data_IF_722097457136
#
_entry.id   IF_722097457136
#
_cell.length_a   1.000
_cell.length_b   1.000
_cell.length_c   1.000
_cell.angle_alpha   90.00
_cell.angle_beta   90.00
_cell.angle_gamma   90.00
#
_symmetry.space_group_name_H-M   'P 1'
#
loop_
_entity.id
_entity.type
_entity.pdbx_description
1 polymer ?
#
# COMPACT_ATOMS: atom_id res chain seq x y z
N UNK A 1 -2.18 -63.29 -62.37
CA UNK A 1 -2.13 -64.52 -61.32
C UNK A 1 -2.18 -63.25 -60.02
N UNK A 2 -2.81 -63.34 -59.28
CA UNK A 2 -3.82 -64.04 -58.91
C UNK A 2 -4.34 -62.64 -57.57
N UNK A 3 -5.61 -62.55 -57.37
CA UNK A 3 -6.66 -62.60 -56.59
C UNK A 3 -6.42 -61.44 -55.08
N UNK A 4 -6.89 -61.01 -54.85
CA UNK A 4 -7.79 -60.10 -53.50
C UNK A 4 -7.24 -60.59 -52.13
N UNK A 5 -7.31 -59.27 -51.31
CA UNK A 5 -8.01 -59.34 -50.15
C UNK A 5 -9.14 -58.49 -49.90
N UNK A 6 -10.63 -58.77 -50.42
CA UNK A 6 -11.23 -57.65 -49.84
C UNK A 6 -11.77 -58.40 -48.54
N UNK A 7 -12.00 -57.78 -47.67
CA UNK A 7 -12.70 -57.82 -46.64
C UNK A 7 -13.38 -56.67 -46.25
N UNK A 8 -15.12 -56.56 -46.11
CA UNK A 8 -16.02 -55.25 -45.85
C UNK A 8 -16.80 -55.29 -44.41
N UNK A 9 -17.07 -54.08 -44.27
CA UNK A 9 -18.38 -54.39 -43.20
C UNK A 9 -17.34 -52.94 -42.03
N UNK A 10 -18.08 -51.43 -42.33
CA UNK A 10 -19.06 -51.22 -41.70
C UNK A 10 -19.22 -50.51 -40.62
N UNK A 11 -19.27 -49.52 -39.97
CA UNK A 11 -20.57 -48.43 -39.77
C UNK A 11 -19.65 -47.52 -39.37
N UNK A 12 -20.12 -46.35 -40.23
CA UNK A 12 -21.15 -45.07 -40.21
C UNK A 12 -21.38 -44.68 -38.52
N UNK A 13 -20.42 -43.69 -38.17
CA UNK A 13 -21.02 -43.01 -37.62
C UNK A 13 -20.64 -41.17 -38.34
N UNK A 14 -21.44 -40.90 -38.91
CA UNK A 14 -21.97 -39.54 -39.39
C UNK A 14 -21.84 -38.20 -38.39
N UNK A 15 -20.87 -37.32 -38.04
CA UNK A 15 -21.52 -36.32 -37.22
C UNK A 15 -20.50 -35.15 -37.61
N UNK A 16 -20.51 -33.94 -38.50
CA UNK A 16 -20.05 -32.64 -37.65
C UNK A 16 -18.75 -32.06 -38.24
N UNK A 17 -18.74 -31.72 -39.33
CA UNK A 17 -17.44 -30.61 -39.49
C UNK A 17 -18.43 -29.49 -38.94
N UNK A 18 -18.09 -28.79 -38.10
CA UNK A 18 -18.28 -27.19 -37.19
C UNK A 18 -16.53 -26.75 -36.17
N UNK A 19 -16.58 -25.47 -36.51
CA UNK A 19 -15.56 -24.78 -36.41
C UNK A 19 -14.18 -25.07 -35.41
N UNK A 20 -13.49 -25.60 -35.70
CA UNK A 20 -11.87 -25.07 -35.89
C UNK A 20 -12.16 -23.12 -35.43
N UNK A 21 -12.70 -22.87 -34.25
CA UNK A 21 -12.24 -21.68 -33.64
C UNK A 21 -11.65 -21.71 -32.74
N UNK A 22 -10.19 -21.07 -32.90
CA UNK A 22 -9.18 -20.26 -31.90
C UNK A 22 -10.24 -19.44 -31.27
N UNK A 23 -10.46 -19.48 -30.00
CA UNK A 23 -10.37 -18.22 -29.45
C UNK A 23 -9.86 -18.49 -28.02
N UNK A 24 -7.96 -18.54 -27.84
CA UNK A 24 -7.72 -18.40 -26.81
C UNK A 24 -8.09 -16.80 -26.85
N UNK A 25 -8.94 -16.73 -25.11
CA UNK A 25 -8.31 -15.45 -24.71
C UNK A 25 -9.46 -15.51 -23.33
N UNK A 26 -9.34 -15.41 -22.22
CA UNK A 26 -9.91 -16.02 -20.88
C UNK A 26 -9.61 -15.86 -19.76
N UNK A 27 -8.24 -16.28 -19.81
CA UNK A 27 -7.13 -15.23 -18.60
C UNK A 27 -7.10 -13.43 -19.00
N UNK A 28 -8.19 -12.94 -18.39
CA UNK A 28 -8.58 -11.99 -18.08
C UNK A 28 -7.25 -10.94 -17.45
N UNK A 29 -6.02 -11.23 -18.02
CA UNK A 29 -5.01 -9.77 -17.23
C UNK A 29 -5.29 -8.97 -18.50
N UNK A 30 -6.00 -8.24 -18.00
CA UNK A 30 -6.94 -7.33 -18.56
C UNK A 30 -5.81 -6.13 -18.04
N UNK A 31 -4.90 -5.31 -19.29
CA UNK A 31 -3.97 -4.32 -19.20
C UNK A 31 -4.50 -3.49 -17.94
N UNK A 32 -3.28 -3.74 -16.96
CA UNK A 32 -3.85 -2.59 -15.85
C UNK A 32 -4.00 -0.94 -16.44
N UNK A 33 -5.19 -0.43 -15.85
CA UNK A 33 -5.95 1.05 -16.34
C UNK A 33 -4.66 1.95 -15.87
N UNK A 34 -4.79 3.16 -16.57
CA UNK A 34 -3.98 4.55 -16.88
C UNK A 34 -4.18 4.86 -14.85
N UNK A 35 -5.42 5.02 -14.91
CA UNK A 35 -5.81 5.61 -13.81
C UNK A 35 -5.08 4.48 -12.07
N UNK A 36 -5.40 3.01 -12.07
CA UNK A 36 -4.97 1.98 -11.54
C UNK A 36 -3.42 2.12 -11.30
N UNK A 37 -2.62 2.39 -12.51
CA UNK A 37 -1.35 2.79 -12.44
C UNK A 37 -1.17 4.09 -11.72
N UNK A 38 -1.77 4.86 -11.63
CA UNK A 38 -1.05 6.23 -11.05
C UNK A 38 -1.80 6.20 -9.42
N UNK A 39 -3.13 5.51 -9.12
CA UNK A 39 -3.13 5.25 -7.38
C UNK A 39 -2.21 4.31 -6.89
N UNK A 40 -1.78 3.27 -7.88
CA UNK A 40 -0.15 2.73 -7.19
C UNK A 40 0.70 3.52 -6.95
N UNK A 41 1.46 4.02 -8.11
CA UNK A 41 2.33 4.95 -7.96
C UNK A 41 2.13 6.10 -6.69
N UNK A 42 1.17 7.23 -6.31
CA UNK A 42 0.55 7.35 -5.91
C UNK A 42 0.69 6.94 -4.01
N UNK A 43 0.28 5.60 -4.17
CA UNK A 43 0.78 4.40 -3.04
C UNK A 43 1.96 4.29 -2.40
N UNK A 44 2.62 4.21 -3.74
CA UNK A 44 3.93 3.68 -3.62
C UNK A 44 4.81 5.20 -2.96
N UNK A 45 4.54 6.10 -3.43
CA UNK A 45 5.31 7.66 -3.02
C UNK A 45 4.91 8.16 -2.00
N UNK A 46 3.46 7.61 -1.46
CA UNK A 46 3.19 8.54 -0.17
C UNK A 46 3.54 7.76 1.29
N UNK A 47 3.97 6.39 0.88
CA UNK A 47 4.60 5.19 1.98
C UNK A 47 6.00 5.58 2.50
N UNK A 48 7.02 5.86 0.72
CA UNK A 48 7.96 6.41 1.10
C UNK A 48 8.34 7.54 1.72
N UNK A 49 7.42 8.60 1.16
CA UNK A 49 7.52 9.81 2.18
C UNK A 49 7.21 9.41 3.89
N UNK A 50 5.91 8.51 4.14
CA UNK A 50 5.74 8.47 5.47
C UNK A 50 6.89 7.97 6.55
N UNK A 51 7.63 6.91 5.82
CA UNK A 51 8.39 6.05 6.15
C UNK A 51 9.54 7.75 6.97
N UNK A 52 10.17 8.28 5.77
CA UNK A 52 11.11 9.35 5.95
C UNK A 52 10.43 10.51 6.83
N UNK A 53 8.75 10.67 7.11
CA UNK A 53 8.56 11.81 7.80
C UNK A 53 9.03 10.91 9.08
N UNK A 54 8.41 9.47 9.22
CA UNK A 54 8.45 8.67 10.94
C UNK A 54 9.90 9.11 11.42
N UNK A 55 11.29 8.65 10.71
CA UNK A 55 12.35 8.77 10.70
C UNK A 55 12.80 10.07 11.24
N UNK A 56 12.18 11.33 10.25
CA UNK A 56 12.84 12.39 10.82
C UNK A 56 11.82 13.45 12.09
N UNK A 57 10.75 12.59 12.72
CA UNK A 57 9.80 12.82 13.54
C UNK A 57 10.90 12.24 15.13
N UNK A 58 11.07 10.91 14.51
CA UNK A 58 12.22 10.55 15.82
C UNK A 58 13.55 11.20 16.00
N UNK A 59 13.93 11.14 14.91
CA UNK A 59 15.13 11.90 15.63
C UNK A 59 15.52 13.36 15.91
N UNK A 60 13.98 14.12 15.92
CA UNK A 60 13.55 15.32 16.04
C UNK A 60 13.32 15.13 17.81
N UNK A 61 12.55 13.76 18.17
CA UNK A 61 12.18 13.75 19.57
C UNK A 61 13.40 13.75 20.19
N UNK A 62 14.87 12.24 19.58
CA UNK A 62 16.03 12.55 20.47
C UNK A 62 16.67 13.87 20.37
N UNK A 63 16.99 14.17 19.34
CA UNK A 63 17.37 15.48 19.64
C UNK A 63 16.95 16.45 20.23
N UNK A 64 15.40 16.73 20.67
CA UNK A 64 14.74 17.76 22.05
C UNK A 64 15.06 16.92 23.42
N UNK A 65 15.06 15.63 23.43
CA UNK A 65 15.46 15.09 24.72
C UNK A 65 16.67 15.30 24.61
N UNK A 66 17.86 14.86 24.20
CA UNK A 66 19.13 15.23 24.23
C UNK A 66 19.39 16.89 25.02
N UNK A 67 18.54 17.50 24.58
CA UNK A 67 18.91 18.87 24.66
C UNK A 67 18.49 19.27 25.97
N UNK A 68 17.15 18.49 26.40
CA UNK A 68 15.86 18.69 27.33
C UNK A 68 17.22 18.06 28.73
N UNK A 69 17.91 16.76 28.63
CA UNK A 69 18.72 15.72 29.32
C UNK A 69 19.86 17.19 29.86
N UNK A 70 20.29 17.93 28.79
CA UNK A 70 21.50 18.64 28.72
C UNK A 70 21.26 20.34 29.96
N UNK A 71 20.00 20.37 29.62
CA UNK A 71 19.85 21.69 30.53
C UNK A 71 19.90 22.04 32.41
N UNK A 72 20.16 22.84 32.32
CA UNK A 72 20.82 22.39 34.25
C UNK A 72 18.68 22.48 34.87
N UNK A 73 19.05 22.63 36.51
CA UNK A 73 18.20 22.85 36.74
C UNK A 73 17.99 24.30 37.02
N UNK A 74 16.62 24.80 36.52
CA UNK A 74 16.65 26.57 36.38
C UNK A 74 16.57 27.24 34.99
N UNK A 75 17.10 26.27 34.26
CA UNK A 75 17.17 27.11 33.11
C UNK A 75 15.94 27.18 32.14
N UNK A 76 15.61 28.23 32.22
CA UNK A 76 14.56 29.24 31.88
C UNK A 76 14.03 28.22 30.04
N UNK A 77 15.22 27.06 29.54
CA UNK A 77 14.19 26.61 28.20
C UNK A 77 13.94 24.84 28.64
N UNK A 78 14.16 24.70 30.00
CA UNK A 78 13.55 23.38 30.16
C UNK A 78 12.15 23.26 29.88
N UNK A 79 10.82 24.05 29.78
CA UNK A 79 9.48 24.15 29.97
C UNK A 79 9.42 24.52 28.40
N UNK A 80 10.42 24.74 27.73
CA UNK A 80 10.11 25.27 26.19
C UNK A 80 10.25 23.76 25.73
N UNK A 81 11.42 23.16 26.04
CA UNK A 81 11.45 21.83 25.36
C UNK A 81 10.69 20.59 26.22
N UNK A 82 10.05 20.42 26.89
CA UNK A 82 8.94 19.45 27.35
C UNK A 82 7.79 20.14 26.65
N UNK A 83 7.60 21.98 26.40
CA UNK A 83 6.37 21.82 25.55
C UNK A 83 6.87 21.28 24.03
N UNK A 84 7.58 21.15 23.22
CA UNK A 84 8.06 20.70 22.01
C UNK A 84 7.80 19.10 21.97
N UNK A 85 7.96 18.29 23.10
CA UNK A 85 8.47 16.97 23.17
C UNK A 85 6.92 16.56 23.27
N UNK A 86 5.98 17.19 24.15
CA UNK A 86 4.80 16.84 24.09
C UNK A 86 4.30 17.26 23.04
N UNK A 87 4.09 18.27 21.83
CA UNK A 87 3.84 18.40 20.54
C UNK A 87 4.41 16.89 19.31
N UNK A 88 5.61 16.85 19.95
CA UNK A 88 5.88 15.94 19.09
C UNK A 88 5.41 14.31 19.49
N UNK A 89 4.89 14.32 20.32
CA UNK A 89 4.43 12.71 20.98
C UNK A 89 2.57 12.87 20.58
N UNK A 90 2.41 13.83 20.70
CA UNK A 90 0.84 13.59 19.99
C UNK A 90 1.20 13.60 18.69
N UNK A 91 2.03 14.36 17.99
CA UNK A 91 2.29 13.61 16.65
C UNK A 91 2.59 12.71 15.99
N UNK A 92 3.44 11.53 16.80
CA UNK A 92 3.61 10.57 16.95
C UNK A 92 2.98 9.61 16.71
N UNK A 93 1.84 10.07 18.05
CA UNK A 93 0.32 9.10 17.94
C UNK A 93 -0.40 9.38 16.58
N UNK A 94 -0.49 10.59 16.09
CA UNK A 94 -1.41 10.95 15.09
C UNK A 94 -0.73 10.05 13.78
N UNK A 95 0.34 9.96 13.58
CA UNK A 95 0.90 9.10 12.54
C UNK A 95 0.92 7.57 12.58
N UNK A 96 0.92 7.13 13.92
CA UNK A 96 0.46 5.65 14.06
C UNK A 96 -1.11 5.93 14.03
N UNK A 97 -1.92 6.22 14.22
CA UNK A 97 -3.08 6.33 14.00
C UNK A 97 -3.49 6.68 12.65
N UNK A 98 -2.73 7.03 11.92
CA UNK A 98 -2.80 7.70 10.24
C UNK A 98 -2.52 5.91 9.67
N UNK A 99 -0.94 6.04 10.16
CA UNK A 99 -0.69 4.37 9.41
C UNK A 99 -1.44 3.25 9.75
N UNK A 100 -1.99 2.74 10.78
CA UNK A 100 -2.59 1.89 11.23
C UNK A 100 -4.00 1.81 10.66
N UNK A 101 -4.60 2.90 10.10
CA UNK A 101 -6.00 2.90 9.23
C UNK A 101 -5.55 2.76 7.88
N UNK A 102 -4.28 2.50 6.90
CA UNK A 102 -4.28 3.16 5.79
C UNK A 102 -4.60 1.16 5.32
N UNK A 103 -5.31 1.44 4.13
CA UNK A 103 -5.65 0.50 3.05
C UNK A 103 -4.82 0.12 1.94
N UNK A 104 -4.79 -1.02 2.01
CA UNK A 104 -4.30 -1.65 0.63
C UNK A 104 -4.92 -1.91 -0.56
N UNK A 105 -4.42 -1.07 -1.93
CA UNK A 105 -4.28 -1.31 -2.94
C UNK A 105 -4.66 -2.98 -3.14
N UNK A 106 -5.68 -3.23 -4.31
CA UNK A 106 -5.71 -4.70 -4.86
C UNK A 106 -4.49 -5.20 -5.52
N UNK A 107 -3.86 -5.96 -4.71
CA UNK A 107 -2.69 -6.59 -5.53
C UNK A 107 -1.61 -5.91 -5.08
N UNK A 108 -1.59 -4.80 -3.72
CA UNK A 108 -0.35 -4.40 -3.04
C UNK A 108 -0.54 -5.25 -2.23
N UNK A 109 0.92 -5.80 -2.07
CA UNK A 109 1.42 -6.24 -0.85
C UNK A 109 2.02 -5.55 0.28
N UNK A 110 1.61 -5.65 1.62
CA UNK A 110 2.44 -4.95 2.76
C UNK A 110 4.07 -5.73 2.87
N UNK A 111 5.12 -4.84 1.91
CA UNK A 111 6.18 -5.64 2.46
C UNK A 111 7.01 -4.66 3.71
N UNK A 112 6.24 -5.58 4.54
CA UNK A 112 6.85 -4.83 6.10
C UNK A 112 7.77 -6.02 7.14
N UNK A 113 8.92 -6.17 6.30
CA UNK A 113 10.08 -7.09 6.94
C UNK A 113 9.89 -6.93 8.37
N UNK A 114 9.22 -7.28 9.07
CA UNK A 114 9.19 -7.15 10.77
C UNK A 114 10.54 -8.29 11.27
N UNK A 115 11.60 -7.42 11.06
CA UNK A 115 12.39 -8.18 12.22
C UNK A 115 11.71 -8.95 13.08
N UNK A 116 11.90 -10.18 13.46
CA UNK A 116 11.27 -10.91 14.38
C UNK A 116 10.26 -10.22 15.55
N UNK A 117 9.12 -10.00 15.78
CA UNK A 117 8.66 -9.60 17.20
C UNK A 117 7.22 -9.22 17.28
N UNK A 118 6.49 -9.10 16.66
CA UNK A 118 5.08 -8.94 16.83
C UNK A 118 4.25 -8.83 15.90
N UNK A 119 3.15 -9.93 15.80
CA UNK A 119 2.04 -10.41 14.95
C UNK A 119 1.27 -9.26 15.12
N UNK A 120 1.39 -8.00 14.78
CA UNK A 120 -0.05 -7.11 14.70
C UNK A 120 -0.84 -7.66 13.33
N UNK A 121 -1.98 -8.36 13.63
CA UNK A 121 -3.16 -8.92 12.79
C UNK A 121 -3.52 -7.46 12.20
N UNK A 122 -3.19 -6.39 11.66
CA UNK A 122 -3.68 -6.11 10.61
C UNK A 122 -5.04 -6.63 10.37
N UNK A 123 -6.17 -6.40 10.66
CA UNK A 123 -7.17 -6.63 10.11
C UNK A 123 -7.40 -5.73 8.96
N UNK A 124 -7.19 -6.12 7.61
CA UNK A 124 -7.52 -4.83 6.80
C UNK A 124 -9.18 -4.50 6.37
N UNK A 125 -9.37 -3.84 7.35
CA UNK A 125 -11.17 -4.17 7.16
C UNK A 125 -11.63 -2.79 6.35
N UNK A 126 -11.49 -3.14 5.07
CA UNK A 126 -12.28 -3.08 3.51
C UNK A 126 -11.37 -3.84 2.65
N UNK A 127 -11.14 -4.67 1.91
CA UNK A 127 -10.88 -4.70 0.74
C UNK A 127 -11.63 -3.96 -0.63
N UNK A 128 -10.72 -3.05 -0.82
CA UNK A 128 -10.66 -1.85 -2.25
C UNK A 128 -11.48 -2.60 -3.35
N UNK A 129 -11.48 -3.94 -3.71
CA UNK A 129 -10.93 -5.22 -4.99
C UNK A 129 -13.10 -4.84 -5.54
N UNK A 130 -14.01 -4.42 -4.82
CA UNK A 130 -15.28 -4.01 -5.50
C UNK A 130 -15.07 -2.30 -6.00
N UNK A 131 -13.91 -1.75 -5.49
CA UNK A 131 -14.13 -0.10 -6.10
C UNK A 131 -14.15 0.16 -7.25
N UNK A 132 -14.72 1.26 -7.96
CA UNK A 132 -13.80 1.67 -9.56
C UNK A 132 -12.16 2.38 -9.34
N UNK A 133 -11.77 2.13 -10.13
CA UNK A 133 -10.21 2.59 -10.60
C UNK A 133 -10.09 4.26 -10.18
N UNK A 134 -11.41 4.98 -10.17
CA UNK A 134 -11.12 6.43 -10.14
C UNK A 134 -11.19 6.36 -8.50
N UNK A 135 -12.15 5.49 -7.74
CA UNK A 135 -12.72 5.80 -6.76
C UNK A 135 -11.26 5.25 -5.65
N UNK A 136 -10.75 4.24 -6.04
CA UNK A 136 -8.92 4.07 -5.63
C UNK A 136 -8.06 4.58 -5.78
N UNK A 137 -8.30 5.85 -7.07
CA UNK A 137 -7.08 7.04 -6.76
C UNK A 137 -7.90 8.16 -6.23
N UNK A 138 -8.95 8.45 -5.90
CA UNK A 138 -9.68 9.18 -5.03
C UNK A 138 -9.12 8.97 -3.63
N UNK A 139 -8.70 7.69 -3.15
CA UNK A 139 -8.53 7.57 -1.78
C UNK A 139 -7.18 7.95 -1.53
N UNK A 140 -6.32 7.01 -2.28
CA UNK A 140 -4.71 7.60 -2.57
C UNK A 140 -4.26 8.83 -2.18
N UNK A 141 -5.38 9.34 -2.89
CA UNK A 141 -5.08 11.01 -2.67
C UNK A 141 -5.60 11.31 -1.59
N UNK A 142 -6.84 10.86 -0.91
CA UNK A 142 -7.28 11.22 0.45
C UNK A 142 -5.95 11.05 1.42
N UNK A 143 -5.65 10.35 1.87
CA UNK A 143 -4.54 9.55 2.38
C UNK A 143 -3.42 10.30 1.85
N UNK A 144 -2.92 10.46 0.75
CA UNK A 144 -1.51 11.71 0.60
C UNK A 144 -1.86 12.50 1.63
N UNK A 145 -2.98 13.51 1.30
CA UNK A 145 -3.65 14.76 1.60
C UNK A 145 -3.48 14.96 3.37
N UNK A 146 -3.62 14.02 3.58
CA UNK A 146 -3.74 13.11 5.75
C UNK A 146 -2.52 13.30 5.77
N UNK A 147 -1.45 12.71 4.77
CA UNK A 147 -0.10 12.74 5.26
C UNK A 147 0.63 14.19 5.30
N UNK A 148 0.53 14.83 4.09
CA UNK A 148 0.93 16.19 3.98
C UNK A 148 0.58 17.34 4.79
N UNK A 149 -0.97 16.79 5.49
CA UNK A 149 -0.95 17.49 7.28
C UNK A 149 -0.18 17.55 7.96
N UNK A 150 0.18 16.09 8.53
CA UNK A 150 1.09 15.69 9.57
C UNK A 150 2.56 15.90 9.43
N UNK A 151 3.28 15.93 7.96
CA UNK A 151 3.82 16.92 7.55
C UNK A 151 4.38 18.84 7.95
N UNK A 152 2.83 19.34 7.47
CA UNK A 152 2.94 20.69 7.98
C UNK A 152 2.83 20.94 9.44
N UNK A 153 2.30 19.86 10.41
CA UNK A 153 2.46 20.20 11.35
C UNK A 153 3.88 19.75 12.16
N UNK A 154 4.31 18.99 11.93
CA UNK A 154 5.95 19.12 12.08
C UNK A 154 7.00 20.16 11.79
N UNK A 155 6.30 20.79 10.40
CA UNK A 155 7.45 21.95 10.22
C UNK A 155 6.92 23.12 11.21
N UNK A 156 5.32 23.21 11.60
CA UNK A 156 5.16 24.39 12.56
C UNK A 156 5.70 24.10 14.11
N UNK A 157 5.85 22.78 14.31
CA UNK A 157 6.91 22.66 15.50
C UNK A 157 8.22 23.20 15.22
N UNK A 158 8.82 23.17 14.30
CA UNK A 158 10.13 23.49 13.96
C UNK A 158 10.45 24.96 13.55
N UNK A 159 9.57 25.65 13.88
CA UNK A 159 9.73 27.25 13.73
C UNK A 159 9.74 27.82 14.73
#
# INVERSE_FOLDING_TARGET
MNSSNFSPYAQAFKACALFLAFVVAGCQSGEESKTMKEARALHEATHVEAERFHERLVTIQEDVTAMAGQAKDGDALKPHYEAIMAKLDTLHEKYHAWSSNQVLLPGATCNHDHEDGEHHHHDHGTSLDELSDADHLEIQKAIRAELDGLMEELYAIHQ
#
